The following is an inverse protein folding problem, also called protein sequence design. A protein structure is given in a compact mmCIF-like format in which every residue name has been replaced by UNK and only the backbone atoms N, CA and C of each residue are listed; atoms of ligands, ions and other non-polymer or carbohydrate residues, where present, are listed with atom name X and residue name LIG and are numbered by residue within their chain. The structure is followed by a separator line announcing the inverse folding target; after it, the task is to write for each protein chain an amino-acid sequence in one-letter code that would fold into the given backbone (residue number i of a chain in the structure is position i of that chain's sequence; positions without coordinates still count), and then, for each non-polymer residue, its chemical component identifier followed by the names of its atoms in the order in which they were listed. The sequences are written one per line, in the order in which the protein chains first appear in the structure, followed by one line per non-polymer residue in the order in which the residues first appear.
data_IF_680334942229
#
_entry.id   IF_680334942229
#
_cell.length_a   1.000
_cell.length_b   1.000
_cell.length_c   1.000
_cell.angle_alpha   90.00
_cell.angle_beta   90.00
_cell.angle_gamma   90.00
#
_symmetry.space_group_name_H-M   'P 1'
#
loop_
_entity.id
_entity.type
_entity.pdbx_description
1 polymer ?
#
# COMPACT_ATOMS: atom_id res chain seq x y z
N UNK A 1 10.30 -44.03 39.47
CA UNK A 1 10.96 -43.84 38.56
C UNK A 1 10.76 -43.21 37.49
N UNK A 2 9.71 -44.24 36.73
CA UNK A 2 9.24 -43.59 35.54
C UNK A 2 8.42 -42.23 35.40
N UNK A 3 7.45 -42.10 36.43
CA UNK A 3 6.42 -41.40 37.01
C UNK A 3 7.54 -39.64 36.78
N UNK A 4 8.80 -39.46 36.80
CA UNK A 4 9.12 -38.66 36.99
C UNK A 4 9.77 -37.98 35.74
N UNK A 5 9.85 -38.86 34.83
CA UNK A 5 10.21 -38.68 33.33
C UNK A 5 9.05 -38.78 32.63
N UNK A 6 7.72 -39.02 32.94
CA UNK A 6 6.55 -38.52 32.52
C UNK A 6 6.34 -37.07 33.13
N UNK A 7 6.14 -36.85 34.21
CA UNK A 7 5.88 -35.84 34.30
C UNK A 7 6.72 -34.89 33.72
N UNK A 8 8.27 -34.43 33.20
CA UNK A 8 8.89 -33.71 32.47
C UNK A 8 8.70 -33.24 31.26
N UNK A 9 8.20 -34.61 30.89
CA UNK A 9 7.83 -34.80 29.19
C UNK A 9 6.70 -33.87 28.99
N UNK A 10 5.43 -34.20 30.25
CA UNK A 10 4.65 -33.47 30.17
C UNK A 10 4.48 -31.90 29.97
N UNK A 11 5.37 -31.65 31.24
CA UNK A 11 5.52 -30.06 31.05
C UNK A 11 6.21 -29.43 29.97
N UNK A 12 7.21 -30.23 29.54
CA UNK A 12 7.22 -29.68 28.47
C UNK A 12 7.12 -29.57 27.29
N UNK A 13 6.38 -30.37 27.19
CA UNK A 13 4.81 -29.98 26.17
C UNK A 13 4.59 -29.04 26.41
N UNK A 14 3.22 -28.85 27.92
CA UNK A 14 3.08 -27.32 27.84
C UNK A 14 3.63 -26.41 27.92
N UNK A 15 4.58 -26.22 28.12
CA UNK A 15 5.44 -24.70 27.36
C UNK A 15 5.75 -24.97 26.16
N UNK A 16 5.68 -25.94 24.77
CA UNK A 16 5.97 -25.80 24.00
C UNK A 16 4.51 -25.07 23.29
N UNK A 17 3.69 -25.61 23.76
CA UNK A 17 2.31 -25.27 23.59
C UNK A 17 1.85 -23.29 23.97
N UNK A 18 2.18 -23.50 25.15
CA UNK A 18 2.08 -21.68 24.97
C UNK A 18 2.91 -20.57 24.39
N UNK A 19 4.39 -21.13 23.55
CA UNK A 19 4.69 -20.35 22.69
C UNK A 19 4.14 -19.80 21.22
N UNK A 20 3.52 -20.17 20.67
CA UNK A 20 2.66 -20.08 19.65
C UNK A 20 1.86 -18.66 19.55
N UNK A 21 1.00 -18.77 21.09
CA UNK A 21 0.49 -17.52 21.49
C UNK A 21 0.82 -16.26 21.45
N UNK A 22 1.76 -16.36 21.85
CA UNK A 22 2.98 -15.07 22.12
C UNK A 22 3.21 -14.43 20.68
N UNK A 23 3.33 -15.18 19.18
CA UNK A 23 3.30 -14.31 17.91
C UNK A 23 2.10 -13.58 17.60
N UNK A 24 2.74 -12.54 17.50
CA UNK A 24 2.16 -11.24 16.75
C UNK A 24 0.96 -10.62 16.41
N UNK A 25 0.11 -9.94 16.90
CA UNK A 25 -1.01 -9.49 16.20
C UNK A 25 0.26 -7.99 15.24
N UNK A 26 0.43 -8.29 14.06
CA UNK A 26 0.63 -7.70 13.29
C UNK A 26 -0.21 -6.39 13.04
N UNK A 27 0.05 -5.09 13.23
CA UNK A 27 -0.86 -4.25 12.79
C UNK A 27 -1.11 -4.24 11.17
N UNK A 28 -2.15 -4.18 10.84
CA UNK A 28 -2.64 -4.25 9.37
C UNK A 28 -2.13 -2.51 9.08
N UNK A 29 -1.66 -2.64 7.88
CA UNK A 29 -1.43 -0.93 6.83
C UNK A 29 -2.05 -0.86 6.05
N UNK A 30 -2.71 0.53 6.07
CA UNK A 30 -3.14 1.30 4.92
C UNK A 30 -2.27 1.55 3.56
N UNK A 31 -2.74 0.68 2.82
CA UNK A 31 -2.37 0.48 1.76
C UNK A 31 -2.77 0.98 0.41
N UNK A 32 -2.27 1.96 -0.06
CA UNK A 32 -2.57 2.51 -1.51
C UNK A 32 -1.69 1.65 -2.81
N UNK A 33 -2.81 1.15 -3.69
CA UNK A 33 -2.20 0.71 -4.93
C UNK A 33 -2.53 1.14 -6.28
N UNK A 34 -1.72 1.59 -6.75
CA UNK A 34 -2.20 2.36 -8.41
C UNK A 34 -1.16 1.26 -9.60
N UNK A 35 -2.34 1.08 -10.49
CA UNK A 35 -2.46 0.17 -11.68
C UNK A 35 -2.47 1.35 -12.65
N UNK A 36 -0.97 1.58 -13.56
CA UNK A 36 -0.99 2.18 -14.59
C UNK A 36 -0.81 1.38 -16.20
N UNK A 37 -2.41 2.42 -16.76
CA UNK A 37 -2.51 1.30 -18.03
C UNK A 37 -2.56 2.67 -19.25
N UNK A 38 -2.10 1.69 -20.23
CA UNK A 38 -2.11 3.02 -21.34
C UNK A 38 -3.75 2.45 -22.01
N UNK A 39 -3.85 3.58 -23.30
CA UNK A 39 -4.93 3.80 -24.19
C UNK A 39 -5.39 1.80 -24.49
N UNK A 40 -4.14 1.21 -24.47
CA UNK A 40 -4.85 0.12 -25.10
C UNK A 40 -5.21 -1.72 -23.95
N UNK A 41 -5.25 -0.77 -22.94
CA UNK A 41 -5.14 -1.84 -21.43
C UNK A 41 -3.68 -2.38 -21.40
N UNK A 42 -2.21 -1.99 -22.02
CA UNK A 42 -1.29 -2.75 -21.35
C UNK A 42 -1.19 -2.01 -20.43
N UNK A 43 -0.35 -2.84 -19.32
CA UNK A 43 0.38 -2.19 -18.16
C UNK A 43 1.90 -1.45 -18.64
N UNK A 44 1.96 -0.63 -17.55
CA UNK A 44 3.10 0.27 -17.60
C UNK A 44 3.67 0.10 -16.91
N UNK A 45 5.05 -0.08 -17.09
CA UNK A 45 6.56 -0.06 -16.05
C UNK A 45 7.21 1.31 -16.46
N UNK A 46 7.47 1.54 -15.12
CA UNK A 46 8.70 2.74 -15.14
C UNK A 46 7.82 4.18 -15.25
N UNK A 47 6.37 4.34 -15.18
CA UNK A 47 5.47 5.61 -14.81
C UNK A 47 5.95 6.22 -13.22
N UNK A 48 5.73 7.25 -13.35
CA UNK A 48 6.14 8.02 -12.16
C UNK A 48 4.14 8.53 -11.87
N UNK A 49 4.05 7.84 -10.72
CA UNK A 49 3.01 8.15 -9.78
C UNK A 49 2.69 8.73 -8.32
N UNK A 50 2.31 9.95 -8.60
CA UNK A 50 1.95 10.88 -7.17
C UNK A 50 1.13 10.92 -6.76
N UNK A 51 0.55 10.63 -5.59
CA UNK A 51 -0.68 11.03 -4.83
C UNK A 51 0.14 12.03 -3.61
N UNK A 52 -1.11 12.94 -3.72
CA UNK A 52 -1.38 14.26 -3.50
C UNK A 52 -2.76 15.15 -2.91
N UNK A 53 -2.83 16.05 -2.44
CA UNK A 53 -4.18 16.17 -2.25
C UNK A 53 -3.79 18.09 -2.85
N UNK A 54 -3.63 18.16 -3.76
CA UNK A 54 -2.96 19.45 -4.26
C UNK A 54 -4.53 19.96 -5.04
N UNK A 55 -5.17 21.33 -4.87
CA UNK A 55 -6.65 21.15 -5.25
C UNK A 55 -7.76 20.89 -4.67
N UNK A 56 -7.60 20.41 -3.54
CA UNK A 56 -8.59 19.56 -2.96
C UNK A 56 -9.19 20.85 -1.67
N UNK A 57 -10.76 20.72 -1.85
CA UNK A 57 -10.85 21.64 -0.35
C UNK A 57 -11.68 20.64 0.80
N UNK A 58 -10.76 20.58 1.41
CA UNK A 58 -11.16 19.84 2.56
C UNK A 58 -12.02 20.43 3.61
N UNK A 59 -12.72 20.03 4.62
CA UNK A 59 -13.38 20.40 5.64
C UNK A 59 -12.18 21.15 7.29
N UNK A 60 -11.34 20.34 7.39
CA UNK A 60 -10.27 20.64 7.71
C UNK A 60 -9.46 21.95 7.13
N UNK A 61 -9.32 22.06 5.92
CA UNK A 61 -8.97 22.93 5.19
C UNK A 61 -7.76 22.82 3.88
N UNK A 62 -6.86 23.60 3.77
CA UNK A 62 -6.07 23.18 2.50
C UNK A 62 -4.96 22.56 3.13
N UNK A 63 -4.85 21.05 2.63
CA UNK A 63 -3.81 20.18 3.39
C UNK A 63 -2.78 19.75 2.34
N UNK A 64 -2.30 21.12 2.63
CA UNK A 64 -0.19 20.94 1.33
C UNK A 64 0.31 20.16 2.35
N UNK A 65 0.26 19.30 3.40
CA UNK A 65 0.76 18.86 4.28
C UNK A 65 2.14 17.78 3.31
N UNK A 66 3.08 18.18 3.28
CA UNK A 66 4.07 17.67 2.37
C UNK A 66 3.85 15.68 3.08
N UNK A 67 3.95 15.76 4.12
CA UNK A 67 3.68 13.94 4.09
C UNK A 67 3.26 13.07 3.45
N UNK A 68 1.69 14.04 3.35
CA UNK A 68 0.87 13.66 2.39
C UNK A 68 1.20 13.19 0.68
N UNK A 69 1.61 14.14 0.48
CA UNK A 69 2.28 13.68 -1.08
C UNK A 69 3.76 12.72 -1.30
N UNK A 70 3.51 12.21 -1.99
CA UNK A 70 4.41 10.48 -2.11
C UNK A 70 4.81 10.71 -3.51
N UNK A 71 5.21 10.16 -4.39
CA UNK A 71 6.10 9.74 -5.18
C UNK A 71 6.32 8.26 -5.59
N UNK A 72 6.13 7.39 -6.37
CA UNK A 72 6.62 5.86 -6.28
C UNK A 72 6.79 5.90 -8.41
N UNK A 73 7.26 4.77 -8.68
CA UNK A 73 7.45 4.38 -9.87
C UNK A 73 6.72 3.26 -9.90
N UNK A 74 6.43 2.76 -11.24
CA UNK A 74 5.61 1.43 -11.18
C UNK A 74 6.58 0.67 -11.67
N UNK A 75 6.41 -0.50 -11.44
CA UNK A 75 6.62 -1.84 -11.90
C UNK A 75 6.97 -2.46 -12.63
N UNK A 76 7.33 -3.70 -12.93
CA UNK A 76 7.05 -4.56 -14.15
C UNK A 76 5.45 -4.84 -14.13
N UNK A 77 5.03 -5.01 -13.20
CA UNK A 77 3.35 -5.11 -13.54
C UNK A 77 2.67 -3.59 -13.68
N UNK A 78 3.04 -3.13 -13.64
CA UNK A 78 2.46 -1.73 -13.60
C UNK A 78 1.88 -1.05 -12.66
N UNK A 79 2.47 -1.76 -11.41
CA UNK A 79 1.68 -1.10 -10.43
C UNK A 79 3.08 -0.21 -9.11
N UNK A 80 2.29 0.84 -8.24
CA UNK A 80 3.00 1.52 -8.10
C UNK A 80 2.17 1.27 -6.32
N UNK A 81 2.98 1.07 -5.17
CA UNK A 81 2.38 1.14 -3.94
C UNK A 81 2.82 2.03 -2.81
N UNK A 82 1.95 2.72 -2.13
CA UNK A 82 2.11 3.08 -0.93
C UNK A 82 1.53 2.86 0.57
N UNK A 83 2.52 3.26 0.80
CA UNK A 83 2.18 2.67 2.69
C UNK A 83 1.86 4.00 3.38
N UNK A 84 0.57 4.13 4.08
CA UNK A 84 0.37 5.18 4.73
C UNK A 84 -0.34 5.01 6.11
N UNK A 85 -0.22 5.67 6.86
CA UNK A 85 -0.63 5.81 8.23
C UNK A 85 -2.29 6.62 8.73
N UNK A 86 -3.07 6.77 7.40
CA UNK A 86 -4.13 7.44 7.79
C UNK A 86 -4.63 7.54 6.51
N UNK A 87 -6.32 7.97 6.81
CA UNK A 87 -7.24 7.65 6.21
C UNK A 87 -7.12 8.91 5.09
N UNK A 88 -7.42 9.02 3.87
CA UNK A 88 -7.38 9.93 2.89
C UNK A 88 -8.15 9.85 1.57
N UNK A 89 -8.65 11.11 1.06
CA UNK A 89 -9.18 10.81 -0.70
C UNK A 89 -7.82 12.06 -1.12
N UNK A 90 -7.03 10.90 -2.08
CA UNK A 90 -5.87 11.47 -2.85
C UNK A 90 -6.07 11.83 -3.90
N UNK A 91 -5.83 12.91 -4.50
CA UNK A 91 -5.47 12.50 -6.02
C UNK A 91 -4.14 12.31 -6.41
N UNK A 92 -4.40 11.29 -7.87
CA UNK A 92 -3.00 10.73 -8.88
C UNK A 92 -3.00 11.30 -9.80
N UNK A 93 -1.67 11.57 -9.35
CA UNK A 93 -0.87 12.22 -10.93
C UNK A 93 0.12 10.91 -11.49
N UNK A 94 -0.50 10.96 -12.75
CA UNK A 94 0.72 9.54 -13.53
C UNK A 94 1.21 10.22 -14.93
N UNK A 95 2.73 10.34 -14.94
CA UNK A 95 3.17 10.53 -16.57
C UNK A 95 4.62 9.98 -16.57
N UNK A 96 5.01 9.61 -17.64
CA UNK A 96 5.27 8.69 -18.58
C UNK A 96 5.89 9.00 -19.47
N UNK A 97 7.59 8.64 -19.61
CA UNK A 97 7.78 9.78 -20.86
C UNK A 97 8.47 8.35 -21.81
N UNK A 98 8.06 8.77 -22.90
CA UNK A 98 8.31 7.41 -24.07
C UNK A 98 8.29 7.74 -25.16
N UNK A 99 9.92 8.06 -25.02
CA UNK A 99 10.89 8.45 -26.00
C UNK A 99 10.26 10.29 -26.13
N UNK A 100 9.74 11.10 -26.98
CA UNK A 100 10.09 12.45 -27.06
C UNK A 100 8.38 12.43 -26.84
N UNK A 101 7.63 11.70 -26.69
CA UNK A 101 6.06 11.64 -25.55
C UNK A 101 5.92 11.78 -24.76
N UNK A 102 5.15 12.60 -23.68
CA UNK A 102 5.02 12.55 -22.31
C UNK A 102 3.39 11.89 -22.25
N UNK A 103 3.19 11.03 -21.78
CA UNK A 103 1.73 10.60 -21.56
C UNK A 103 1.55 10.72 -19.80
N UNK A 104 0.14 11.18 -19.68
CA UNK A 104 0.35 11.58 -18.73
C UNK A 104 -2.08 10.98 -18.21
N UNK A 105 -1.88 10.94 -17.00
CA UNK A 105 -3.18 10.60 -16.62
C UNK A 105 -3.22 10.86 -15.44
N UNK A 106 -4.90 11.23 -14.76
CA UNK A 106 -5.19 11.57 -13.31
C UNK A 106 -6.22 10.34 -12.87
N UNK A 107 -6.52 10.13 -11.47
CA UNK A 107 -7.51 9.50 -11.00
C UNK A 107 -7.20 9.83 -9.44
N UNK A 108 -8.01 9.64 -8.52
CA UNK A 108 -8.75 9.95 -7.10
C UNK A 108 -8.63 8.21 -6.61
N UNK A 109 -8.04 8.26 -5.22
CA UNK A 109 -7.91 6.94 -4.95
C UNK A 109 -8.25 7.30 -2.89
N UNK A 110 -9.08 6.49 -2.68
CA UNK A 110 -9.33 6.90 -1.23
C UNK A 110 -8.98 5.63 -0.71
N UNK A 111 -7.99 5.94 0.59
CA UNK A 111 -7.42 5.04 1.60
C UNK A 111 -8.49 4.76 2.81
N UNK A 112 -8.33 3.54 3.26
CA UNK A 112 -8.92 3.26 4.16
C UNK A 112 -8.10 2.74 5.34
N UNK A 113 -8.40 3.15 6.48
CA UNK A 113 -7.21 2.80 7.33
C UNK A 113 -7.25 1.37 7.60
N UNK A 114 -6.44 0.41 7.38
CA UNK A 114 -5.93 -1.07 7.71
C UNK A 114 -6.47 -2.06 6.43
N UNK A 115 -6.71 -0.85 5.35
CA UNK A 115 -6.89 -2.28 4.19
C UNK A 115 -6.12 -1.50 2.60
N UNK A 116 -6.05 -2.42 1.73
CA UNK A 116 -5.60 -2.67 0.79
C UNK A 116 -6.38 -1.73 -0.52
N UNK A 117 -6.32 -1.02 -0.93
CA UNK A 117 -7.51 -0.29 -1.99
C UNK A 117 -5.87 0.19 -3.37
N UNK A 118 -6.85 -0.64 -4.11
CA UNK A 118 -6.47 -0.64 -5.78
C UNK A 118 -7.24 0.32 -6.87
N UNK A 119 -6.21 1.39 -7.76
CA UNK A 119 -6.85 1.93 -8.46
C UNK A 119 -6.21 2.59 -9.54
N UNK A 120 -7.26 1.61 -10.56
CA UNK A 120 -6.08 1.98 -12.14
C UNK A 120 -6.35 3.08 -12.85
N UNK A 121 -5.21 3.83 -13.38
CA UNK A 121 -5.33 5.01 -14.37
C UNK A 121 -5.12 4.64 -15.72
N UNK A 122 -5.84 5.29 -16.52
CA UNK A 122 -5.28 5.28 -17.97
C UNK A 122 -4.60 6.65 -17.99
N UNK A 123 -3.05 6.33 -18.98
CA UNK A 123 -2.36 7.20 -19.44
C UNK A 123 -2.46 7.29 -21.18
N UNK A 124 -2.75 8.56 -20.95
CA UNK A 124 -2.39 8.43 -22.82
C UNK A 124 -1.39 9.77 -23.37
#
# INVERSE_FOLDING_TARGET
MSNNILKSIILXVALVLFLPFYSCKKTKETIGIVIVKDINGQLISGATVTLHQDGQISPQGNLTDPSVRRTETTDSNGRAQFIYDLEAVLNISVTKIDGNDQLSGTGIIRLLREKTVTQQVEIN
#
